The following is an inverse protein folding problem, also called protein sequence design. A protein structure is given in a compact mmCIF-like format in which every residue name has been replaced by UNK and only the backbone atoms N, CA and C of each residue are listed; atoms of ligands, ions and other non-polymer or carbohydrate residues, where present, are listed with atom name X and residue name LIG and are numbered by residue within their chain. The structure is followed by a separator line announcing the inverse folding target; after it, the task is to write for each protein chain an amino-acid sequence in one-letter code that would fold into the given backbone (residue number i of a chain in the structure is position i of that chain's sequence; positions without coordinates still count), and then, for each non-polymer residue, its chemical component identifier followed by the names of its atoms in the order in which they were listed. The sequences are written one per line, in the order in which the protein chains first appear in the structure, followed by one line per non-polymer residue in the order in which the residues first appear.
data_IF_750709032823
#
_entry.id   IF_750709032823
#
_cell.length_a   1.000
_cell.length_b   1.000
_cell.length_c   1.000
_cell.angle_alpha   90.00
_cell.angle_beta   90.00
_cell.angle_gamma   90.00
#
_symmetry.space_group_name_H-M   'P 1'
#
loop_
_entity.id
_entity.type
_entity.pdbx_description
1 polymer ?
#
# COMPACT_ATOMS: atom_id res chain seq x y z
N UNK A 1 8.76 -1.55 16.54
CA UNK A 1 9.33 -0.41 15.28
C UNK A 1 9.73 0.93 15.27
N UNK A 2 11.34 1.20 15.23
CA UNK A 2 11.86 2.34 15.35
C UNK A 2 11.47 3.28 13.92
N UNK A 3 11.39 4.79 13.90
CA UNK A 3 11.19 5.55 12.83
C UNK A 3 11.79 6.93 13.73
N UNK A 4 11.90 8.01 12.54
CA UNK A 4 12.62 9.13 12.28
C UNK A 4 11.27 10.30 12.18
N UNK A 5 11.41 10.91 12.82
CA UNK A 5 10.28 12.08 12.65
C UNK A 5 11.06 13.28 12.09
N UNK A 6 10.51 14.22 11.46
CA UNK A 6 11.82 15.40 10.63
C UNK A 6 11.11 16.31 11.74
N UNK A 7 12.90 16.53 12.05
CA UNK A 7 13.15 17.35 13.42
C UNK A 7 14.04 16.16 14.13
N UNK A 8 14.35 14.92 13.65
CA UNK A 8 15.35 14.33 13.58
C UNK A 8 14.83 13.18 15.31
N UNK A 9 14.05 13.14 15.20
CA UNK A 9 13.31 12.50 16.70
C UNK A 9 13.05 11.44 16.15
N UNK A 10 13.77 10.19 17.02
CA UNK A 10 13.37 8.51 16.87
C UNK A 10 12.73 8.50 17.55
N UNK A 11 11.39 7.84 17.32
CA UNK A 11 9.90 7.37 17.59
C UNK A 11 10.06 5.67 17.62
N UNK A 12 9.71 4.94 18.94
CA UNK A 12 8.84 3.78 19.05
C UNK A 12 7.40 3.73 18.57
N UNK A 13 7.23 3.14 17.40
CA UNK A 13 5.59 3.00 16.65
C UNK A 13 5.38 1.70 17.36
N UNK A 14 4.36 1.86 18.15
CA UNK A 14 2.98 0.41 18.74
C UNK A 14 1.74 1.09 18.83
N UNK A 15 0.59 0.48 18.72
CA UNK A 15 -0.71 0.97 18.71
C UNK A 15 -1.18 1.28 17.54
N UNK A 16 -2.16 2.53 17.34
CA UNK A 16 -2.72 2.90 16.18
C UNK A 16 -2.61 4.29 15.73
N UNK A 17 -2.62 4.34 14.73
CA UNK A 17 -2.45 5.80 13.88
C UNK A 17 -2.79 7.10 15.09
N UNK A 18 -3.41 6.98 15.85
CA UNK A 18 -3.88 8.12 17.06
C UNK A 18 -2.72 7.87 18.05
N UNK A 19 -2.19 6.83 18.30
CA UNK A 19 -1.06 6.95 19.56
C UNK A 19 0.42 7.37 18.47
N UNK A 20 0.44 7.14 17.72
CA UNK A 20 1.78 7.62 17.27
C UNK A 20 1.57 9.14 16.59
N UNK A 21 0.24 9.70 16.22
CA UNK A 21 0.33 10.80 16.24
C UNK A 21 0.06 11.81 17.86
N UNK A 22 -0.26 11.33 18.74
CA UNK A 22 -0.21 11.63 20.43
C UNK A 22 1.43 11.84 20.66
N UNK A 23 1.98 10.92 20.61
CA UNK A 23 3.38 10.67 20.75
C UNK A 23 4.57 11.58 19.74
N UNK A 24 3.99 11.88 18.58
CA UNK A 24 4.37 12.75 17.53
C UNK A 24 4.13 14.60 18.14
N UNK A 25 3.25 14.75 18.49
CA UNK A 25 2.52 15.73 19.05
C UNK A 25 3.14 16.19 20.35
N UNK A 26 3.58 15.13 21.24
CA UNK A 26 4.16 15.83 22.68
C UNK A 26 5.92 16.25 22.41
N UNK A 27 6.30 15.20 21.09
CA UNK A 27 7.71 15.08 20.94
C UNK A 27 8.18 16.33 20.31
N UNK A 28 7.22 16.66 19.51
CA UNK A 28 7.42 17.40 18.81
C UNK A 28 7.31 18.82 19.11
N UNK A 29 6.24 19.04 19.88
CA UNK A 29 5.45 20.48 20.49
C UNK A 29 4.65 21.25 19.27
N UNK A 30 3.80 20.33 18.78
CA UNK A 30 3.02 20.80 17.72
C UNK A 30 1.73 19.77 17.92
N UNK A 31 0.59 20.42 17.10
CA UNK A 31 -0.69 19.13 17.22
C UNK A 31 -0.63 18.82 16.19
N UNK A 32 -0.04 17.53 15.83
CA UNK A 32 -0.14 16.74 14.89
C UNK A 32 -1.17 15.87 14.61
N UNK A 33 -1.23 15.79 12.94
CA UNK A 33 -2.86 15.84 12.74
C UNK A 33 -2.83 14.95 11.56
N UNK A 34 -1.79 14.67 10.84
CA UNK A 34 -1.83 14.10 9.28
C UNK A 34 0.44 13.58 9.87
N UNK A 35 0.35 12.37 9.18
CA UNK A 35 1.64 11.55 8.92
C UNK A 35 1.94 11.09 7.36
N UNK A 36 3.38 11.52 7.30
CA UNK A 36 3.65 11.58 5.47
C UNK A 36 4.67 10.46 5.63
N UNK A 37 5.41 9.94 4.62
CA UNK A 37 6.52 9.26 4.63
C UNK A 37 7.05 10.38 3.66
N UNK A 38 8.85 9.71 3.56
CA UNK A 38 9.77 10.81 2.66
C UNK A 38 9.76 11.10 1.43
N UNK A 39 8.44 10.43 0.86
CA UNK A 39 7.97 11.15 -0.71
C UNK A 39 7.13 11.89 -0.67
N UNK A 40 5.94 12.28 0.69
CA UNK A 40 5.21 13.36 0.73
C UNK A 40 3.76 12.72 0.87
N UNK A 41 4.08 11.14 0.55
CA UNK A 41 2.80 9.88 0.60
C UNK A 41 2.14 9.95 1.89
N UNK A 42 0.48 10.36 2.08
CA UNK A 42 -0.37 10.43 3.72
C UNK A 42 -0.08 8.88 3.99
N UNK A 43 0.17 8.48 5.33
CA UNK A 43 0.23 7.13 6.37
C UNK A 43 -1.09 7.25 6.71
N UNK A 44 -1.99 6.15 6.38
CA UNK A 44 -3.27 6.17 7.34
C UNK A 44 -3.58 5.00 7.77
N UNK A 45 -2.89 4.12 7.61
CA UNK A 45 -2.55 2.54 8.53
C UNK A 45 -1.17 2.84 9.07
N UNK A 46 -1.29 2.26 9.91
CA UNK A 46 0.40 2.24 11.22
C UNK A 46 0.97 1.04 10.33
N UNK A 47 0.33 0.08 9.94
CA UNK A 47 0.82 -1.44 9.63
C UNK A 47 1.63 -0.88 7.66
N UNK A 48 1.71 0.49 7.35
CA UNK A 48 2.65 0.53 6.25
C UNK A 48 3.86 1.07 6.69
N UNK A 49 4.28 1.37 7.88
CA UNK A 49 5.63 2.10 8.48
C UNK A 49 6.17 1.14 8.74
N UNK A 50 7.44 0.88 8.34
CA UNK A 50 8.73 0.33 8.34
C UNK A 50 9.71 0.83 8.98
N UNK A 51 10.10 -0.37 9.89
CA UNK A 51 11.74 0.27 10.55
C UNK A 51 12.81 0.94 10.02
N UNK A 52 13.01 2.03 10.27
CA UNK A 52 13.95 2.84 9.53
C UNK A 52 13.59 4.37 8.70
N UNK A 53 12.02 3.76 8.89
CA UNK A 53 11.41 5.08 7.23
C UNK A 53 11.23 6.65 8.34
N UNK A 54 11.47 7.44 7.65
CA UNK A 54 11.45 8.68 7.50
C UNK A 54 10.61 9.26 7.81
N UNK A 55 9.51 9.76 8.55
CA UNK A 55 8.00 10.15 8.17
C UNK A 55 8.14 11.77 9.19
N UNK A 56 7.06 12.76 7.88
CA UNK A 56 6.95 13.77 8.25
C UNK A 56 5.46 13.92 9.11
N UNK A 57 5.37 14.99 9.77
CA UNK A 57 4.00 15.15 10.27
C UNK A 57 4.12 16.49 10.24
N UNK A 58 2.78 16.84 10.34
CA UNK A 58 2.01 18.22 10.24
C UNK A 58 0.78 18.32 10.96
N UNK A 59 1.22 20.38 11.44
CA UNK A 59 -0.20 20.61 12.29
C UNK A 59 -0.92 21.06 10.92
N UNK A 60 -2.56 21.04 11.52
CA UNK A 60 -3.35 21.86 10.47
C UNK A 60 -3.97 20.66 9.86
N UNK A 61 -4.87 21.36 8.76
CA UNK A 61 -5.67 20.63 8.04
C UNK A 61 -4.79 20.38 6.88
N UNK A 62 -5.21 18.59 6.80
CA UNK A 62 -4.07 17.53 5.85
C UNK A 62 -3.99 18.65 4.72
N UNK A 63 -2.83 18.92 3.75
CA UNK A 63 -2.78 19.66 2.47
C UNK A 63 -3.65 18.51 1.43
N UNK A 64 -4.37 20.46 0.65
CA UNK A 64 -5.48 20.78 0.25
C UNK A 64 -5.05 19.95 -0.78
N UNK A 65 -5.16 18.92 -1.51
CA UNK A 65 -5.42 17.89 -2.68
C UNK A 65 -6.14 19.12 -3.79
N UNK A 66 -5.55 19.88 -4.96
CA UNK A 66 -6.17 20.64 -5.27
C UNK A 66 -7.10 19.76 -6.59
N UNK A 67 -7.30 18.90 -6.10
CA UNK A 67 -8.54 18.05 -6.83
C UNK A 67 -9.61 17.55 -6.22
N UNK A 68 -10.01 17.95 -5.07
CA UNK A 68 -10.92 17.94 -4.31
C UNK A 68 -12.24 18.74 -4.75
N UNK A 69 -12.02 19.86 -5.66
CA UNK A 69 -13.10 20.74 -5.79
C UNK A 69 -13.19 20.87 -7.70
N UNK A 70 -12.88 19.58 -8.38
CA UNK A 70 -14.22 19.83 -9.71
C UNK A 70 -14.17 18.44 -10.47
N UNK A 71 -15.38 18.64 -10.67
CA UNK A 71 -15.97 17.13 -11.88
C UNK A 71 -15.06 17.32 -13.48
N UNK A 72 -14.85 16.18 -13.86
CA UNK A 72 -14.58 15.42 -15.07
C UNK A 72 -13.68 16.08 -15.98
N UNK A 73 -12.89 15.42 -16.78
CA UNK A 73 -12.69 14.07 -17.36
C UNK A 73 -11.03 13.52 -17.55
N UNK A 74 -10.95 12.54 -17.84
CA UNK A 74 -9.96 11.51 -18.37
C UNK A 74 -8.69 11.99 -18.65
N UNK A 75 -7.79 11.81 -18.60
CA UNK A 75 -6.17 12.14 -18.73
C UNK A 75 -5.25 12.90 -17.74
N UNK A 76 -4.27 12.26 -17.30
CA UNK A 76 -3.16 12.61 -16.63
C UNK A 76 -3.38 12.86 -14.89
N UNK A 77 -3.56 11.68 -14.50
CA UNK A 77 -3.20 11.53 -13.01
C UNK A 77 -1.62 11.27 -12.77
N UNK A 78 -0.89 11.72 -13.02
CA UNK A 78 0.57 11.66 -12.59
C UNK A 78 0.62 11.99 -10.49
N UNK A 79 -0.05 11.17 -9.65
CA UNK A 79 -0.03 11.91 -8.23
C UNK A 79 0.58 10.15 -7.64
N UNK A 80 1.27 9.84 -7.57
CA UNK A 80 2.24 8.33 -7.00
C UNK A 80 1.95 7.84 -5.55
N UNK A 81 0.50 7.26 -5.49
CA UNK A 81 0.03 6.59 -4.25
C UNK A 81 -0.85 5.84 -4.68
N UNK A 82 -0.31 5.24 -5.92
CA UNK A 82 -1.32 3.72 -6.79
C UNK A 82 -1.73 2.42 -6.01
N UNK A 83 -2.07 2.59 -4.99
CA UNK A 83 -2.52 1.42 -3.70
C UNK A 83 -3.52 0.80 -4.93
N UNK A 84 -3.49 0.03 -5.06
CA UNK A 84 -4.77 -1.25 -5.13
C UNK A 84 -5.02 -2.01 -4.65
N UNK A 85 -6.50 -2.25 -4.53
CA UNK A 85 -6.99 -3.77 -3.69
C UNK A 85 -7.18 -4.31 -4.80
N UNK A 86 -7.16 -5.63 -4.69
CA UNK A 86 -7.04 -6.99 -5.40
C UNK A 86 -8.12 -8.01 -4.53
N UNK A 87 -8.94 -8.59 -5.09
CA UNK A 87 -9.93 -9.31 -4.89
C UNK A 87 -9.57 -10.69 -5.66
N UNK A 88 -8.67 -11.65 -4.84
CA UNK A 88 -8.43 -12.86 -5.40
C UNK A 88 -9.35 -14.03 -4.75
N UNK A 89 -10.16 -14.58 -5.69
CA UNK A 89 -11.21 -15.56 -5.29
C UNK A 89 -11.68 -15.32 -3.83
N UNK A 90 -12.24 -14.30 -3.74
CA UNK A 90 -12.88 -13.94 -2.44
C UNK A 90 -11.96 -12.86 -1.17
N UNK A 91 -10.60 -13.27 -1.40
CA UNK A 91 -10.17 -12.71 -0.32
C UNK A 91 -9.41 -11.13 -0.53
N UNK A 92 -9.57 -10.01 0.15
CA UNK A 92 -8.65 -9.08 0.09
C UNK A 92 -7.44 -8.74 -0.29
N UNK A 93 -6.39 -8.18 -1.17
CA UNK A 93 -4.98 -7.66 -1.27
C UNK A 93 -4.99 -6.54 -1.18
N UNK A 94 -4.05 -5.67 -0.65
CA UNK A 94 -3.80 -3.98 -1.19
C UNK A 94 -2.31 -3.98 -1.44
N UNK A 95 -1.69 -3.52 -2.07
CA UNK A 95 -0.44 -3.41 -2.98
C UNK A 95 -0.84 -2.05 -3.75
N UNK A 96 0.66 -1.72 -3.94
CA UNK A 96 0.85 -0.77 -4.70
C UNK A 96 1.11 -1.22 -6.01
N UNK A 97 0.58 -0.09 -7.33
CA UNK A 97 1.01 -0.95 -8.77
C UNK A 97 3.06 -1.09 -8.99
N UNK A 98 3.32 -0.34 -8.33
CA UNK A 98 5.02 -0.25 -8.42
C UNK A 98 5.15 -1.56 -7.63
N UNK A 99 4.55 -2.54 -6.98
CA UNK A 99 5.18 -3.55 -6.76
C UNK A 99 4.25 -5.03 -7.72
N UNK A 100 3.35 -4.77 -8.32
CA UNK A 100 3.09 -4.95 -9.29
C UNK A 100 3.54 -5.82 -10.48
N UNK A 101 4.89 -4.53 -11.20
CA UNK A 101 5.06 -4.26 -12.36
C UNK A 101 6.55 -4.09 -12.21
N UNK A 102 6.78 -3.40 -11.24
CA UNK A 102 8.77 -3.90 -10.90
C UNK A 102 9.74 -4.77 -11.22
N UNK A 103 9.17 -6.17 -10.30
CA UNK A 103 9.95 -7.12 -9.96
C UNK A 103 9.68 -8.21 -11.07
N UNK A 104 8.69 -8.04 -11.63
CA UNK A 104 8.62 -9.24 -12.88
C UNK A 104 7.98 -8.59 -14.01
N UNK A 105 8.40 -7.47 -14.92
CA UNK A 105 8.17 -6.93 -15.71
C UNK A 105 7.28 -7.60 -17.01
N UNK A 106 7.70 -8.80 -17.36
CA UNK A 106 7.32 -9.35 -18.69
C UNK A 106 6.10 -10.29 -17.66
N UNK A 107 5.56 -10.61 -16.40
CA UNK A 107 4.87 -11.45 -15.81
C UNK A 107 3.56 -10.44 -15.96
N UNK A 108 1.87 -11.51 -16.31
CA UNK A 108 0.67 -11.07 -16.45
C UNK A 108 0.41 -10.04 -15.47
N UNK A 109 0.62 -10.40 -14.11
CA UNK A 109 0.43 -8.80 -13.15
C UNK A 109 1.15 -7.68 -13.51
N UNK A 110 2.34 -7.92 -14.18
CA UNK A 110 2.75 -6.83 -14.48
C UNK A 110 2.01 -5.98 -16.18
N UNK A 111 1.38 -6.94 -16.95
CA UNK A 111 0.65 -6.55 -18.08
C UNK A 111 -0.46 -6.02 -17.65
N UNK A 112 -1.16 -6.28 -16.45
CA UNK A 112 -2.38 -6.20 -16.27
C UNK A 112 -2.78 -4.68 -15.36
N UNK A 113 -1.32 -4.13 -15.07
CA UNK A 113 -1.03 -3.05 -14.40
C UNK A 113 -0.04 -2.36 -15.00
N UNK A 114 -0.05 -2.06 -16.38
CA UNK A 114 1.23 -1.64 -16.74
C UNK A 114 0.62 0.09 -17.18
N UNK A 115 -0.54 -0.51 -17.86
CA UNK A 115 -1.21 0.62 -18.67
C UNK A 115 -2.84 0.73 -17.73
N UNK A 116 -3.13 2.62 -17.05
CA UNK A 116 -4.12 2.80 -16.63
C UNK A 116 -5.20 2.32 -17.47
N UNK A 117 -6.09 2.10 -17.30
CA UNK A 117 -7.21 1.62 -17.97
C UNK A 117 -7.56 0.64 -18.95
N UNK A 118 -6.38 -0.98 -19.09
CA UNK A 118 -6.89 -1.96 -19.76
C UNK A 118 -7.41 -2.76 -19.02
N UNK A 119 -7.73 -2.67 -17.75
CA UNK A 119 -7.98 -3.65 -17.02
C UNK A 119 -9.10 -3.46 -15.85
N UNK A 120 -9.93 -2.24 -16.56
CA UNK A 120 -11.02 -1.46 -15.49
C UNK A 120 -12.20 -2.00 -15.52
N UNK A 121 -12.92 -3.15 -16.49
CA UNK A 121 -13.81 -4.17 -16.39
C UNK A 121 -13.96 -4.97 -15.73
N UNK A 122 -12.97 -5.41 -14.60
CA UNK A 122 -13.18 -6.41 -13.69
C UNK A 122 -12.69 -6.10 -12.40
N UNK A 123 -13.71 -5.18 -12.05
CA UNK A 123 -13.30 -5.07 -10.45
C UNK A 123 -14.99 -4.93 -9.78
N UNK A 124 -15.02 -5.22 -8.53
CA UNK A 124 -15.94 -5.41 -8.05
C UNK A 124 -16.95 -4.46 -7.34
N UNK A 125 -18.27 -4.59 -6.55
CA UNK A 125 -18.82 -3.49 -6.31
C UNK A 125 -18.13 -2.36 -5.30
N UNK A 126 -16.64 -2.68 -4.78
CA UNK A 126 -16.28 -1.69 -4.00
C UNK A 126 -14.87 -1.25 -4.83
N UNK A 127 -15.01 -1.36 -6.13
CA UNK A 127 -13.51 -1.48 -6.91
C UNK A 127 -12.31 -2.18 -6.84
N UNK A 128 -12.19 -2.98 -6.31
CA UNK A 128 -11.32 -3.94 -6.19
C UNK A 128 -10.89 -4.78 -7.48
N UNK A 129 -9.68 -5.10 -7.89
CA UNK A 129 -9.50 -5.66 -9.37
C UNK A 129 -9.81 -7.18 -8.78
N UNK A 130 -10.93 -7.94 -9.36
CA UNK A 130 -11.03 -9.18 -9.75
C UNK A 130 -9.99 -10.54 -10.23
N UNK A 131 -9.37 -10.95 -9.58
CA UNK A 131 -8.35 -12.46 -9.54
C UNK A 131 -9.18 -13.66 -9.32
N UNK A 132 -9.45 -14.55 -10.92
CA UNK A 132 -10.05 -15.88 -9.86
C UNK A 132 -9.11 -16.30 -10.03
N UNK A 133 -8.31 -16.68 -8.83
CA UNK A 133 -7.59 -17.58 -8.43
C UNK A 133 -7.47 -18.00 -7.14
N UNK A 134 -6.98 -18.75 -6.59
CA UNK A 134 -6.91 -19.50 -4.64
C UNK A 134 -6.42 -17.81 -4.36
N UNK A 135 -6.95 -17.41 -3.27
CA UNK A 135 -5.81 -17.29 -2.37
C UNK A 135 -4.25 -17.29 -1.76
N UNK A 136 -4.46 -18.91 -1.54
CA UNK A 136 -3.65 -19.38 -0.51
C UNK A 136 -2.18 -19.55 -1.69
N UNK A 137 -2.37 -19.52 -2.60
CA UNK A 137 -1.04 -19.45 -3.53
C UNK A 137 -0.92 -18.09 -4.45
N UNK A 138 -1.81 -16.89 -3.79
CA UNK A 138 -1.45 -15.42 -4.45
C UNK A 138 -0.38 -14.64 -2.79
N UNK A 139 -0.94 -15.17 -1.50
CA UNK A 139 -0.03 -14.34 -0.74
C UNK A 139 1.44 -14.51 -1.04
N UNK A 140 2.07 -15.93 -1.34
CA UNK A 140 3.42 -16.36 -1.88
C UNK A 140 4.14 -15.40 -2.79
N UNK A 141 3.49 -15.38 -3.90
CA UNK A 141 3.63 -14.39 -4.82
C UNK A 141 3.54 -13.39 -4.67
N UNK A 142 2.81 -12.72 -3.95
CA UNK A 142 2.89 -11.36 -3.53
C UNK A 142 4.15 -10.64 -2.76
N UNK A 143 4.25 -11.52 -1.70
CA UNK A 143 5.47 -11.01 -0.95
C UNK A 143 6.79 -11.67 -1.88
N UNK A 144 6.99 -12.66 -2.80
CA UNK A 144 7.72 -12.42 -3.81
C UNK A 144 8.32 -11.59 -4.61
N UNK A 145 6.72 -10.75 -4.93
CA UNK A 145 6.74 -8.85 -5.51
C UNK A 145 7.00 -8.10 -4.50
N UNK A 146 7.04 -8.33 -3.31
CA UNK A 146 7.54 -7.28 -2.34
C UNK A 146 9.09 -7.25 -1.91
N UNK A 147 9.21 -8.30 -1.83
CA UNK A 147 10.94 -8.21 -1.20
C UNK A 147 11.77 -9.61 -1.71
N UNK A 148 11.89 -9.99 -2.92
CA UNK A 148 12.34 -11.10 -3.93
C UNK A 148 12.53 -12.24 -3.10
N UNK A 149 11.88 -12.78 -2.49
CA UNK A 149 11.94 -13.91 -1.29
C UNK A 149 10.49 -14.82 -1.39
N UNK A 150 10.57 -15.97 -2.18
CA UNK A 150 9.71 -16.70 -2.06
C UNK A 150 9.81 -17.29 -0.64
N UNK A 151 9.10 -16.98 -0.21
CA UNK A 151 8.43 -17.35 1.66
C UNK A 151 6.67 -18.48 1.53
N UNK A 152 6.83 -19.84 1.35
CA UNK A 152 6.06 -20.69 1.58
C UNK A 152 5.63 -21.51 3.00
N UNK A 153 4.66 -21.19 3.28
CA UNK A 153 4.21 -22.43 4.72
C UNK A 153 4.23 -23.40 3.94
N UNK A 154 4.43 -24.42 5.26
CA UNK A 154 4.44 -25.97 5.64
C UNK A 154 3.70 -26.54 4.88
N UNK A 155 3.12 -27.08 4.21
CA UNK A 155 1.79 -27.83 3.79
C UNK A 155 1.07 -26.93 2.35
N UNK A 156 1.58 -25.69 1.76
CA UNK A 156 1.13 -25.54 0.51
C UNK A 156 1.91 -26.84 -0.36
N UNK A 157 0.48 -27.46 -1.15
CA UNK A 157 1.02 -27.81 -2.57
C UNK A 157 1.68 -27.14 -3.69
N UNK A 158 2.83 -27.03 -3.94
CA UNK A 158 3.52 -25.91 -4.79
C UNK A 158 3.10 -26.44 -6.40
N UNK A 159 2.89 -27.94 -6.38
CA UNK A 159 2.53 -28.10 -8.09
C UNK A 159 0.83 -27.63 -7.71
N UNK A 160 0.30 -26.95 -6.92
CA UNK A 160 -1.43 -26.69 -7.26
C UNK A 160 -2.33 -27.66 -7.29
N UNK A 161 -1.88 -29.11 -7.02
CA UNK A 161 -2.51 -30.43 -7.31
C UNK A 161 -3.44 -30.34 -6.01
N UNK A 162 -4.52 -30.46 -5.81
CA UNK A 162 -5.66 -31.04 -4.62
C UNK A 162 -4.82 -32.60 -5.07
N UNK A 163 -4.29 -33.10 -3.91
CA UNK A 163 -4.26 -34.23 -3.27
C UNK A 163 -5.77 -35.17 -3.44
N UNK A 164 -5.91 -35.50 -4.28
CA UNK A 164 -7.78 -36.45 -3.78
C UNK A 164 -7.09 -38.03 -3.03
#
# INVERSE_FOLDING_TARGET
VQINLVCLQVVAVYGTLSDLLSVASNKLGIKATSVYNGKGGLIDDIALIRDDDVLFVCEGEPFIDPQTDSKVPEGLSGSHTDWLTLNVGGRYFTTTRSTLVNKEPDSMLAHMFKDKGVWGNKQDHRGAFLIDRSPEYFEPILNYLRHGQLIVNDGINLLGEFSV
#
